data_IF_919889292458
#
_entry.id   IF_919889292458
#
_cell.length_a   1.000
_cell.length_b   1.000
_cell.length_c   1.000
_cell.angle_alpha   90.00
_cell.angle_beta   90.00
_cell.angle_gamma   90.00
#
_symmetry.space_group_name_H-M   'P 1'
#
loop_
_entity.id
_entity.type
_entity.pdbx_description
1 polymer ?
#
# COMPACT_ATOMS: atom_id res chain seq x y z
N UNK A 1 -16.60 -13.89 25.59
CA UNK A 1 -16.99 -14.83 26.79
C UNK A 1 -17.82 -14.01 27.19
N UNK A 2 -18.85 -14.97 28.31
CA UNK A 2 -20.11 -14.30 28.81
C UNK A 2 -19.85 -13.41 29.78
N UNK A 3 -20.39 -12.42 30.29
CA UNK A 3 -19.90 -11.56 31.63
C UNK A 3 -21.04 -11.06 31.94
N UNK A 4 -21.25 -11.39 33.21
CA UNK A 4 -22.19 -10.37 33.84
C UNK A 4 -21.55 -9.07 34.26
N UNK A 5 -22.30 -7.63 33.84
CA UNK A 5 -21.38 -6.31 34.36
C UNK A 5 -23.17 -5.09 34.36
N UNK A 6 -22.66 -4.86 35.67
CA UNK A 6 -24.08 -3.52 35.65
C UNK A 6 -23.40 -2.24 34.76
N UNK A 7 -24.44 -2.00 34.33
CA UNK A 7 -24.54 -0.69 33.35
C UNK A 7 -25.67 -0.18 33.37
N UNK A 8 -25.49 1.35 33.40
CA UNK A 8 -26.91 2.29 33.58
C UNK A 8 -27.54 2.19 32.92
N UNK A 9 -28.81 1.86 33.33
CA UNK A 9 -30.20 1.60 32.42
C UNK A 9 -30.55 3.06 30.73
N UNK A 10 -30.40 4.20 31.39
CA UNK A 10 -30.18 5.44 30.90
C UNK A 10 -29.16 4.64 29.77
N UNK A 11 -28.08 4.54 29.92
CA UNK A 11 -27.12 5.02 28.86
C UNK A 11 -27.34 4.01 27.70
N UNK A 12 -27.77 2.62 28.29
CA UNK A 12 -28.28 1.40 27.55
C UNK A 12 -29.33 1.72 26.55
N UNK A 13 -30.66 2.64 26.69
CA UNK A 13 -31.39 2.90 26.15
C UNK A 13 -31.54 3.95 25.24
N UNK A 14 -30.14 4.65 25.62
CA UNK A 14 -29.74 5.72 24.62
C UNK A 14 -29.32 5.49 23.47
N UNK A 15 -28.04 4.25 23.79
CA UNK A 15 -26.92 3.61 22.44
C UNK A 15 -28.82 2.63 22.02
N UNK A 16 -29.48 2.42 22.65
CA UNK A 16 -30.49 1.34 21.88
C UNK A 16 -31.25 2.11 21.00
N UNK A 17 -32.05 3.51 21.18
CA UNK A 17 -33.19 4.23 20.52
C UNK A 17 -31.86 4.78 19.53
N UNK A 18 -30.67 4.88 19.07
CA UNK A 18 -29.87 5.90 19.13
C UNK A 18 -29.38 5.07 17.75
N UNK A 19 -28.76 3.83 17.42
CA UNK A 19 -27.96 3.07 16.89
C UNK A 19 -28.73 1.87 16.93
N UNK A 20 -28.02 1.46 15.28
CA UNK A 20 -28.62 0.00 14.65
C UNK A 20 -28.76 -1.10 15.29
N UNK A 21 -28.71 -1.36 16.78
CA UNK A 21 -28.72 -2.84 17.25
C UNK A 21 -29.48 -3.76 17.69
N UNK A 22 -29.45 -4.64 17.39
CA UNK A 22 -30.62 -5.53 17.72
C UNK A 22 -30.64 -6.10 18.89
N UNK A 23 -29.59 -6.37 19.84
CA UNK A 23 -29.50 -6.96 20.83
C UNK A 23 -28.48 -6.14 22.01
N UNK A 24 -28.88 -6.04 23.32
CA UNK A 24 -27.86 -5.06 24.25
C UNK A 24 -26.34 -5.26 23.96
N UNK A 25 -25.86 -6.60 23.58
CA UNK A 25 -24.87 -7.55 23.53
C UNK A 25 -23.74 -6.71 22.07
N UNK A 26 -24.62 -6.45 21.07
CA UNK A 26 -23.99 -6.32 20.02
C UNK A 26 -23.78 -4.53 20.55
N UNK A 27 -24.43 -4.09 20.97
CA UNK A 27 -24.04 -2.55 21.65
C UNK A 27 -22.97 -2.41 21.87
N UNK A 28 -22.97 -3.61 23.11
CA UNK A 28 -22.05 -3.59 23.78
C UNK A 28 -20.43 -3.86 23.33
N UNK A 29 -20.82 -5.07 22.44
CA UNK A 29 -19.30 -4.95 21.38
C UNK A 29 -18.91 -4.02 20.67
N UNK A 30 -20.19 -3.23 19.72
CA UNK A 30 -19.68 -2.48 19.06
C UNK A 30 -18.85 -0.93 19.36
N UNK A 31 -19.32 -0.75 21.40
CA UNK A 31 -18.45 0.12 21.63
C UNK A 31 -17.32 -0.03 22.43
N UNK A 32 -16.87 -1.57 22.37
CA UNK A 32 -15.48 -1.83 22.98
C UNK A 32 -14.65 -1.77 21.59
N UNK A 33 -15.10 -2.31 20.63
CA UNK A 33 -15.04 -1.92 19.36
C UNK A 33 -14.44 -0.47 18.96
N UNK A 34 -15.03 0.30 18.97
CA UNK A 34 -14.45 1.63 18.74
C UNK A 34 -13.38 2.66 19.82
N UNK A 35 -13.70 1.92 21.00
CA UNK A 35 -12.77 2.09 21.94
C UNK A 35 -11.41 1.39 21.45
N UNK A 36 -10.93 -0.08 20.90
CA UNK A 36 -10.27 -0.19 20.20
C UNK A 36 -9.82 0.47 19.25
N UNK A 37 -10.23 1.11 18.25
CA UNK A 37 -10.01 1.68 17.43
C UNK A 37 -9.37 3.01 17.92
N UNK A 38 -9.64 3.25 18.88
CA UNK A 38 -9.68 4.80 19.82
C UNK A 38 -8.33 5.04 19.89
N UNK A 39 -7.77 3.78 20.46
CA UNK A 39 -6.28 3.64 21.36
C UNK A 39 -5.35 3.29 20.42
N UNK A 40 -5.78 2.59 18.81
CA UNK A 40 -5.02 2.75 17.97
C UNK A 40 -4.57 4.14 17.67
N UNK A 41 -5.60 5.33 17.35
CA UNK A 41 -4.62 6.38 16.95
C UNK A 41 -4.41 7.06 18.41
N UNK A 42 -4.32 7.01 19.27
CA UNK A 42 -3.89 7.48 20.60
C UNK A 42 -1.96 7.80 20.28
N UNK A 43 -1.78 6.87 19.67
CA UNK A 43 0.05 7.19 19.39
C UNK A 43 0.20 8.15 18.41
N UNK A 44 -0.51 7.98 17.70
CA UNK A 44 -0.44 9.21 16.27
C UNK A 44 -0.45 10.41 17.32
N UNK A 45 -1.66 10.48 17.80
CA UNK A 45 -2.08 11.72 18.87
C UNK A 45 -1.16 12.38 19.85
N UNK A 46 -0.27 11.37 20.31
CA UNK A 46 0.56 11.67 21.18
C UNK A 46 1.85 12.27 20.41
N UNK A 47 2.36 12.08 19.14
CA UNK A 47 3.09 12.19 18.12
C UNK A 47 2.87 13.38 17.32
N UNK A 48 1.43 14.29 17.72
CA UNK A 48 1.40 15.03 17.19
C UNK A 48 1.88 16.57 17.86
N UNK A 49 2.67 17.19 16.78
CA UNK A 49 3.30 18.58 17.64
C UNK A 49 4.81 17.93 18.19
N UNK A 50 5.51 16.63 18.08
CA UNK A 50 6.79 16.01 18.59
C UNK A 50 7.41 15.97 17.33
N UNK A 51 6.61 15.37 16.04
CA UNK A 51 7.11 14.98 14.30
C UNK A 51 7.52 16.44 13.84
N UNK A 52 8.90 15.96 13.54
CA UNK A 52 9.66 17.42 12.73
C UNK A 52 9.52 16.41 11.19
N UNK A 53 8.84 17.63 10.38
CA UNK A 53 8.99 17.40 9.43
C UNK A 53 9.96 18.11 8.23
N UNK A 54 10.85 17.37 7.96
CA UNK A 54 11.98 18.70 7.04
C UNK A 54 11.70 17.93 5.87
N UNK A 55 11.36 19.31 5.45
CA UNK A 55 11.26 19.70 3.30
C UNK A 55 12.15 20.08 2.94
N UNK A 56 13.48 20.23 3.21
CA UNK A 56 14.99 20.58 2.93
C UNK A 56 14.92 19.45 1.67
N UNK A 57 15.42 20.05 0.15
CA UNK A 57 16.21 19.23 -0.79
C UNK A 57 17.50 18.45 -0.32
N UNK A 58 18.21 18.91 0.95
CA UNK A 58 19.47 18.12 0.87
C UNK A 58 19.13 16.61 2.18
N UNK A 59 17.49 16.84 2.86
CA UNK A 59 16.68 16.14 3.71
C UNK A 59 15.80 15.16 2.28
N UNK A 60 15.84 15.53 0.97
CA UNK A 60 15.07 14.79 -0.11
C UNK A 60 15.82 13.76 -0.71
N UNK A 61 17.05 14.56 -1.14
CA UNK A 61 18.18 13.76 -1.59
C UNK A 61 18.99 12.66 -0.89
N UNK A 62 19.03 12.55 0.16
CA UNK A 62 19.80 11.84 1.69
C UNK A 62 18.78 10.62 1.52
N UNK A 63 17.56 11.04 1.51
CA UNK A 63 16.37 9.46 1.55
C UNK A 63 16.28 9.66 0.36
N UNK A 64 16.07 9.88 -1.23
CA UNK A 64 16.11 8.94 -2.20
C UNK A 64 17.69 8.30 -2.25
N UNK A 65 19.10 8.60 -1.96
CA UNK A 65 20.15 8.25 -1.97
C UNK A 65 19.93 6.92 -1.57
N UNK A 66 19.44 6.41 -0.31
CA UNK A 66 18.88 5.56 1.11
C UNK A 66 18.08 4.48 0.36
N UNK A 67 17.19 5.11 -0.49
CA UNK A 67 15.97 4.03 -1.00
C UNK A 67 16.86 3.76 -2.93
N UNK A 68 17.68 3.95 -3.01
CA UNK A 68 18.72 3.84 -4.02
C UNK A 68 19.23 2.67 -3.52
N UNK A 69 19.93 2.48 -2.11
CA UNK A 69 20.61 1.61 -2.14
C UNK A 69 19.92 0.18 -1.30
N UNK A 70 18.59 0.94 -0.78
CA UNK A 70 17.87 -0.38 -0.19
C UNK A 70 17.45 -1.29 -1.81
N UNK A 71 17.01 -0.50 -2.77
CA UNK A 71 16.66 -0.89 -4.08
C UNK A 71 18.23 -1.75 -4.93
N UNK A 72 18.91 -1.57 -4.73
CA UNK A 72 20.38 -2.25 -4.98
C UNK A 72 20.26 -3.49 -4.47
N UNK A 73 20.18 -3.35 -3.15
CA UNK A 73 20.39 -4.39 -2.13
C UNK A 73 19.33 -5.38 -2.38
N UNK A 74 18.00 -5.17 -2.48
CA UNK A 74 16.79 -6.31 -3.07
C UNK A 74 17.04 -6.90 -3.91
N UNK A 75 17.78 -6.05 -5.33
CA UNK A 75 18.16 -6.60 -6.49
C UNK A 75 19.17 -7.32 -6.83
N UNK A 76 19.89 -7.17 -5.62
CA UNK A 76 20.93 -8.42 -5.50
C UNK A 76 20.42 -9.65 -4.61
N UNK A 77 19.61 -9.06 -4.05
CA UNK A 77 18.86 -10.63 -3.33
C UNK A 77 18.05 -11.26 -4.54
N UNK A 78 17.11 -10.47 -5.25
CA UNK A 78 16.45 -11.70 -5.81
C UNK A 78 16.65 -12.30 -6.99
N UNK A 79 18.91 -11.62 -7.58
CA UNK A 79 19.18 -12.06 -8.54
C UNK A 79 20.02 -13.41 -7.96
N UNK A 80 20.20 -13.34 -6.16
CA UNK A 80 20.79 -14.62 -5.76
C UNK A 80 19.51 -15.22 -5.52
N UNK A 81 18.54 -14.90 -5.55
CA UNK A 81 17.40 -16.02 -5.61
C UNK A 81 17.11 -16.74 -6.69
N UNK A 82 17.04 -15.67 -7.86
CA UNK A 82 17.27 -16.20 -9.16
C UNK A 82 18.52 -16.90 -9.79
N UNK A 83 19.78 -17.08 -9.22
CA UNK A 83 20.70 -17.75 -9.55
C UNK A 83 20.63 -19.20 -8.81
N UNK A 84 19.75 -19.22 -7.51
CA UNK A 84 19.38 -20.58 -7.13
C UNK A 84 18.35 -21.25 -7.81
N UNK A 85 16.77 -20.37 -8.33
CA UNK A 85 15.93 -20.94 -9.11
C UNK A 85 16.55 -21.63 -10.35
N UNK A 86 17.22 -21.45 -11.10
CA UNK A 86 18.06 -21.49 -12.27
C UNK A 86 18.94 -22.37 -11.82
N UNK A 87 19.60 -22.39 -11.17
CA UNK A 87 20.32 -23.85 -10.67
C UNK A 87 20.06 -24.88 -10.27
N UNK A 88 18.47 -24.70 -9.70
CA UNK A 88 17.62 -25.76 -9.53
C UNK A 88 17.17 -26.59 -11.00
N UNK A 89 16.51 -26.09 -11.76
CA UNK A 89 16.24 -26.27 -13.00
C UNK A 89 17.26 -26.65 -13.67
N UNK A 90 18.15 -26.30 -13.56
CA UNK A 90 19.62 -26.61 -14.88
C UNK A 90 19.86 -28.48 -14.02
N UNK A 91 19.15 -28.73 -13.16
CA UNK A 91 19.78 -30.41 -12.31
C UNK A 91 18.41 -30.95 -12.70
N UNK A 92 17.57 -30.99 -13.40
CA UNK A 92 16.38 -31.23 -13.27
C UNK A 92 15.60 -31.07 -15.02
N UNK A 93 16.42 -30.75 -16.22
CA UNK A 93 15.75 -30.63 -17.67
C UNK A 93 16.46 -31.77 -18.48
N UNK A 94 16.22 -32.39 -19.18
CA UNK A 94 16.71 -33.43 -20.51
C UNK A 94 16.78 -31.79 -21.48
N UNK A 95 18.15 -31.97 -21.93
CA UNK A 95 18.00 -30.68 -23.05
C UNK A 95 17.23 -30.75 -24.08
N UNK A 96 16.32 -29.73 -24.20
CA UNK A 96 15.41 -29.74 -25.33
C UNK A 96 15.91 -29.50 -26.74
N UNK A 97 15.98 -30.92 -27.64
CA UNK A 97 16.45 -31.47 -29.48
C UNK A 97 15.67 -30.24 -29.89
N UNK A 98 15.41 -28.68 -30.10
CA UNK A 98 14.84 -28.13 -31.43
C UNK A 98 15.53 -26.45 -31.09
N UNK A 99 16.08 -26.36 -31.93
CA UNK A 99 17.22 -24.70 -31.87
C UNK A 99 16.21 -23.61 -32.33
N UNK A 100 16.43 -22.74 -31.58
CA UNK A 100 14.97 -21.42 -32.03
C UNK A 100 16.04 -20.88 -32.70
N UNK A 101 15.56 -20.50 -33.66
CA UNK A 101 16.32 -19.49 -35.01
C UNK A 101 15.56 -17.79 -34.52
N UNK A 102 16.48 -17.04 -34.29
CA UNK A 102 15.95 -15.58 -33.26
C UNK A 102 16.48 -14.73 -34.36
N UNK A 103 15.21 -14.96 -35.76
CA UNK A 103 15.04 -13.65 -36.68
C UNK A 103 14.63 -12.26 -35.82
N UNK A 104 15.83 -11.35 -35.83
CA UNK A 104 15.46 -10.02 -34.93
C UNK A 104 14.33 -9.29 -35.82
N UNK A 105 13.42 -9.04 -35.91
CA UNK A 105 12.14 -8.11 -36.38
C UNK A 105 12.56 -6.74 -35.56
N UNK A 106 13.43 -6.02 -36.07
CA UNK A 106 13.65 -4.57 -36.06
C UNK A 106 12.42 -3.51 -35.73
N UNK A 107 12.05 -3.16 -35.00
CA UNK A 107 10.71 -2.27 -34.40
C UNK A 107 11.00 -0.64 -34.84
N UNK A 108 10.13 -0.33 -35.45
CA UNK A 108 10.37 1.35 -36.02
C UNK A 108 10.05 2.24 -35.19
N UNK A 109 10.88 3.25 -35.02
CA UNK A 109 10.37 4.82 -34.13
C UNK A 109 8.77 5.24 -33.98
N UNK A 110 9.17 5.63 -32.89
CA UNK A 110 7.51 6.41 -32.59
C UNK A 110 7.27 7.43 -33.22
N UNK A 111 6.16 7.30 -34.12
CA UNK A 111 5.61 8.79 -34.33
C UNK A 111 5.11 9.47 -33.83
N UNK A 112 5.92 10.72 -33.64
CA UNK A 112 5.23 11.85 -32.89
C UNK A 112 3.73 12.33 -33.49
N UNK A 113 2.79 12.39 -32.39
CA UNK A 113 1.88 12.89 -32.68
C UNK A 113 1.80 14.55 -32.48
N UNK A 114 1.67 15.36 -33.53
CA UNK A 114 1.68 16.64 -33.05
C UNK A 114 0.24 17.11 -32.82
N UNK A 115 0.02 17.77 -31.58
CA UNK A 115 -1.44 18.50 -31.14
C UNK A 115 -1.51 19.65 -31.80
N UNK A 116 -2.45 19.28 -32.00
CA UNK A 116 -3.02 20.69 -33.31
C UNK A 116 -3.53 22.03 -32.00
N UNK A 117 -3.68 23.43 -32.05
CA UNK A 117 -3.72 24.10 -31.49
C UNK A 117 -5.35 24.70 -31.35
N UNK A 118 -5.78 25.07 -30.21
CA UNK A 118 -7.19 25.23 -29.96
C UNK A 118 -7.04 26.71 -30.81
N UNK A 119 -8.41 26.57 -31.92
CA UNK A 119 -8.96 27.80 -32.17
C UNK A 119 -9.59 28.83 -31.16
N UNK A 120 -9.22 30.04 -31.06
CA UNK A 120 -9.53 31.16 -30.33
C UNK A 120 -10.97 31.26 -30.83
N UNK A 121 -11.77 32.14 -30.14
CA UNK A 121 -13.28 32.91 -30.33
C UNK A 121 -13.55 33.79 -31.04
N UNK A 122 -14.21 34.00 -32.03
CA UNK A 122 -14.41 35.49 -32.56
C UNK A 122 -16.36 35.25 -32.37
N UNK A 123 -16.84 36.33 -31.57
CA UNK A 123 -17.75 36.93 -31.99
C UNK A 123 -18.91 37.48 -33.10
N UNK A 124 -20.03 37.47 -32.86
CA UNK A 124 -20.99 38.52 -32.92
C UNK A 124 -22.25 38.68 -32.32
#
# INVERSE_FOLDING_TARGET
MRTNIDIDDKLMDYVMATGDFKTKREAVEAGLQLIKRRHAYDALLAARGTLFWDDSDEAWAKRRAERAAELAAEQDNLAAVDAQDTAEFAVNEPAPAYQVDNHAQSVPPASTHQRKPARKASKS
#
